data_IF_625946716595
#
_entry.id   IF_625946716595
#
_cell.length_a   1.000
_cell.length_b   1.000
_cell.length_c   1.000
_cell.angle_alpha   90.00
_cell.angle_beta   90.00
_cell.angle_gamma   90.00
#
_symmetry.space_group_name_H-M   'P 1'
#
loop_
_entity.id
_entity.type
_entity.pdbx_description
1 polymer ?
#
# COMPACT_ATOMS: atom_id res chain seq x y z
N UNK A 1 -38.68 -19.04 -22.02
CA UNK A 1 -38.62 -19.33 -20.51
C UNK A 1 -38.57 -17.64 -19.80
N UNK A 2 -40.04 -17.24 -18.95
CA UNK A 2 -40.45 -15.89 -18.90
C UNK A 2 -38.72 -15.72 -17.77
N UNK A 3 -38.36 -14.78 -17.50
CA UNK A 3 -37.22 -14.28 -16.96
C UNK A 3 -38.32 -13.43 -15.66
N UNK A 4 -38.09 -13.61 -14.36
CA UNK A 4 -38.90 -12.80 -13.20
C UNK A 4 -37.83 -11.46 -13.34
N UNK A 5 -38.77 -10.38 -13.31
CA UNK A 5 -38.49 -9.12 -12.79
C UNK A 5 -37.66 -8.44 -11.63
N UNK A 6 -35.82 -8.55 -12.26
CA UNK A 6 -35.21 -8.11 -11.51
C UNK A 6 -35.39 -6.92 -10.20
N UNK A 7 -36.12 -5.69 -10.92
CA UNK A 7 -36.13 -4.96 -9.53
C UNK A 7 -36.88 -5.47 -8.31
N UNK A 8 -37.43 -6.57 -8.34
CA UNK A 8 -38.52 -7.38 -7.31
C UNK A 8 -37.53 -8.67 -6.97
N UNK A 9 -35.88 -8.82 -7.09
CA UNK A 9 -35.38 -10.05 -6.97
C UNK A 9 -35.18 -10.47 -5.41
N UNK A 10 -34.86 -9.30 -4.49
CA UNK A 10 -34.94 -9.07 -2.98
C UNK A 10 -36.22 -9.87 -2.46
N UNK A 11 -37.43 -9.25 -3.05
CA UNK A 11 -38.75 -9.24 -2.31
C UNK A 11 -38.66 -10.99 -2.84
N UNK A 12 -38.76 -11.56 -4.03
CA UNK A 12 -38.74 -12.91 -4.68
C UNK A 12 -37.81 -13.93 -3.79
N UNK A 13 -36.53 -13.20 -3.56
CA UNK A 13 -35.80 -14.36 -2.29
C UNK A 13 -35.98 -13.78 -1.06
N UNK A 14 -37.06 -13.28 -0.45
CA UNK A 14 -37.95 -14.03 1.36
C UNK A 14 -38.61 -15.08 0.85
N UNK A 15 -39.26 -15.55 0.03
CA UNK A 15 -39.68 -16.80 -0.40
C UNK A 15 -39.37 -17.84 -0.22
N UNK A 16 -37.90 -17.94 -0.48
CA UNK A 16 -36.94 -19.02 -0.60
C UNK A 16 -36.81 -19.37 1.20
N UNK A 17 -36.75 -20.85 1.24
CA UNK A 17 -36.94 -21.71 2.28
C UNK A 17 -35.54 -21.32 3.08
N UNK A 18 -34.10 -21.26 2.59
CA UNK A 18 -33.27 -20.98 2.78
C UNK A 18 -32.64 -19.81 1.89
N UNK A 19 -31.76 -18.82 2.39
CA UNK A 19 -30.70 -18.35 1.23
C UNK A 19 -29.50 -19.43 0.55
N UNK A 20 -29.73 -19.07 -1.23
CA UNK A 20 -28.54 -19.79 -1.62
C UNK A 20 -27.24 -19.64 -1.35
N UNK A 21 -26.34 -20.79 -1.57
CA UNK A 21 -24.82 -20.45 -0.99
C UNK A 21 -24.42 -20.92 0.09
N UNK A 22 -23.79 -21.07 -0.04
CA UNK A 22 -22.61 -21.67 1.71
C UNK A 22 -22.34 -20.51 2.57
N UNK A 23 -22.30 -20.28 3.40
CA UNK A 23 -21.79 -19.39 4.76
C UNK A 23 -20.45 -19.18 4.88
N UNK A 24 -19.71 -18.40 5.43
CA UNK A 24 -18.19 -18.71 5.45
C UNK A 24 -17.94 -20.16 6.95
N UNK A 25 -18.36 -19.96 7.64
CA UNK A 25 -18.48 -21.08 8.99
C UNK A 25 -18.77 -22.86 8.76
N UNK A 26 -19.65 -22.61 7.26
CA UNK A 26 -20.15 -24.05 7.03
C UNK A 26 -19.20 -23.98 5.96
N UNK A 27 -18.76 -23.06 4.71
CA UNK A 27 -17.50 -23.65 4.02
C UNK A 27 -16.07 -23.66 4.53
N UNK A 28 -15.92 -23.13 5.90
CA UNK A 28 -14.46 -23.25 6.12
C UNK A 28 -14.13 -24.18 7.33
N UNK A 29 -15.26 -25.35 7.48
CA UNK A 29 -15.11 -26.21 8.60
C UNK A 29 -14.13 -27.23 8.34
N UNK A 30 -13.24 -27.23 8.72
CA UNK A 30 -12.12 -28.16 7.86
C UNK A 30 -12.06 -29.55 8.68
N UNK A 31 -12.77 -29.62 9.83
CA UNK A 31 -13.62 -31.40 10.02
C UNK A 31 -14.14 -31.64 8.70
N UNK A 32 -15.23 -31.02 8.31
CA UNK A 32 -16.06 -31.46 7.04
C UNK A 32 -15.28 -31.41 5.77
N UNK A 33 -14.41 -30.50 5.57
CA UNK A 33 -14.21 -29.97 3.99
C UNK A 33 -12.41 -29.97 4.20
N UNK A 34 -11.96 -29.74 5.26
CA UNK A 34 -10.30 -29.57 5.40
C UNK A 34 -9.66 -28.39 5.28
N UNK A 35 -8.74 -28.67 4.43
CA UNK A 35 -7.85 -27.02 4.10
C UNK A 35 -8.07 -26.76 3.04
N UNK A 36 -8.99 -25.12 2.24
CA UNK A 36 -8.89 -24.64 1.16
C UNK A 36 -8.36 -23.45 0.83
N UNK A 37 -8.04 -23.14 -0.41
CA UNK A 37 -7.09 -22.67 -1.00
C UNK A 37 -8.15 -21.78 -2.12
N UNK A 38 -6.99 -20.28 -2.49
CA UNK A 38 -8.23 -20.05 -3.14
C UNK A 38 -8.70 -20.05 -4.30
N UNK A 39 -8.35 -21.47 -4.99
CA UNK A 39 -8.95 -21.97 -6.16
C UNK A 39 -10.49 -22.77 -5.52
N UNK A 40 -10.38 -23.39 -4.73
CA UNK A 40 -11.49 -24.05 -4.09
C UNK A 40 -12.72 -23.65 -4.01
N UNK A 41 -12.96 -22.44 -3.91
CA UNK A 41 -14.41 -21.35 -3.93
C UNK A 41 -14.16 -20.34 -4.84
N UNK A 42 -15.81 -20.16 -4.83
CA UNK A 42 -15.58 -18.41 -5.54
C UNK A 42 -17.10 -18.44 -4.59
N UNK A 43 -17.07 -16.58 -4.71
CA UNK A 43 -18.03 -15.55 -4.06
C UNK A 43 -18.91 -14.87 -4.84
N UNK A 44 -20.27 -16.11 -4.48
CA UNK A 44 -21.63 -15.33 -5.44
C UNK A 44 -22.06 -14.04 -5.27
N UNK A 45 -22.32 -13.46 -6.53
CA UNK A 45 -22.74 -11.51 -6.83
C UNK A 45 -23.63 -11.33 -5.99
N UNK A 46 -23.69 -10.62 -5.30
CA UNK A 46 -25.02 -9.38 -4.99
C UNK A 46 -25.72 -8.82 -6.24
N UNK A 47 -26.40 -8.26 -5.53
CA UNK A 47 -27.20 -7.19 -6.11
C UNK A 47 -26.17 -5.82 -6.05
N UNK A 48 -26.19 -5.07 -7.35
CA UNK A 48 -25.59 -3.53 -7.25
C UNK A 48 -26.23 -2.80 -7.10
N UNK A 49 -26.36 -1.76 -6.56
CA UNK A 49 -27.15 -0.20 -6.83
C UNK A 49 -25.71 1.06 -6.92
N UNK A 50 -24.55 0.78 -6.49
CA UNK A 50 -23.67 1.92 -6.76
C UNK A 50 -22.81 1.68 -7.78
N UNK A 51 -21.68 2.51 -8.52
CA UNK A 51 -20.68 2.50 -9.50
C UNK A 51 -19.26 2.00 -8.49
N UNK A 52 -18.41 1.22 -9.26
CA UNK A 52 -17.08 0.72 -8.36
C UNK A 52 -16.57 1.67 -8.14
N UNK A 53 -16.70 3.13 -8.56
CA UNK A 53 -15.53 4.04 -8.05
C UNK A 53 -15.87 4.31 -6.93
N UNK A 54 -16.92 4.23 -6.39
CA UNK A 54 -17.47 4.81 -5.08
C UNK A 54 -17.10 3.50 -3.60
N UNK A 55 -16.28 2.39 -4.57
CA UNK A 55 -15.98 1.41 -3.22
C UNK A 55 -14.44 1.78 -2.68
N UNK A 56 -14.57 1.80 -1.49
CA UNK A 56 -13.42 2.47 -0.42
C UNK A 56 -12.48 0.74 -0.75
N UNK A 57 -11.11 1.26 -0.47
CA UNK A 57 -9.89 0.08 -0.32
C UNK A 57 -9.27 0.52 0.57
N UNK A 58 -10.12 1.71 1.55
CA UNK A 58 -8.89 1.69 2.58
C UNK A 58 -8.75 0.55 3.67
N UNK A 59 -7.28 -0.15 4.09
CA UNK A 59 -7.84 -0.92 4.61
C UNK A 59 -6.82 -0.67 6.16
N UNK A 60 -6.63 -1.91 7.31
CA UNK A 60 -5.82 -1.53 8.17
C UNK A 60 -4.59 -2.69 8.25
N UNK A 61 -3.32 -2.29 8.11
CA UNK A 61 -2.47 -2.97 8.26
C UNK A 61 -2.08 -3.60 9.66
N UNK A 62 -2.31 -2.24 10.70
CA UNK A 62 -1.77 -2.24 11.69
C UNK A 62 -2.71 -1.93 12.88
N UNK A 63 -3.28 -1.51 13.85
CA UNK A 63 -3.98 -1.44 15.16
C UNK A 63 -4.16 0.19 14.73
N UNK A 64 -2.81 0.76 14.58
CA UNK A 64 -2.68 2.56 14.14
C UNK A 64 -2.66 2.78 12.90
N UNK A 65 -2.42 1.68 11.65
CA UNK A 65 -1.50 2.37 10.63
C UNK A 65 -3.35 1.79 9.50
N UNK A 66 -3.89 2.86 8.71
CA UNK A 66 -4.21 2.64 7.54
C UNK A 66 -3.55 2.72 6.24
N UNK A 67 -3.72 1.53 5.69
CA UNK A 67 -3.59 2.03 4.37
C UNK A 67 -4.67 2.63 3.07
N UNK A 68 -4.57 2.98 2.04
CA UNK A 68 -5.54 3.65 1.50
C UNK A 68 -5.79 2.73 0.20
N UNK A 69 -5.11 2.03 0.00
CA UNK A 69 -4.98 0.34 -0.83
C UNK A 69 -4.26 -0.67 0.20
N UNK A 70 -4.96 -2.01 -0.23
CA UNK A 70 -4.81 -3.28 0.53
C UNK A 70 -3.36 -3.44 0.25
N UNK A 71 -2.45 -2.94 -0.39
CA UNK A 71 -1.14 -3.52 -1.28
C UNK A 71 0.09 -3.45 -0.25
N UNK A 72 0.83 -4.58 0.18
CA UNK A 72 1.94 -4.38 0.54
C UNK A 72 3.07 -5.20 -0.09
N UNK A 73 4.02 -4.60 -0.07
CA UNK A 73 5.38 -5.05 -0.92
C UNK A 73 6.02 -5.97 -0.02
N UNK A 74 6.42 -7.27 -0.32
CA UNK A 74 7.08 -8.01 0.40
C UNK A 74 8.61 -8.05 0.53
N UNK A 75 8.88 -8.25 2.07
CA UNK A 75 10.17 -8.22 2.29
C UNK A 75 11.58 -8.71 1.75
N UNK A 76 12.07 -8.70 0.42
CA UNK A 76 12.40 -9.76 -0.28
C UNK A 76 13.79 -8.81 -0.77
N UNK A 77 14.84 -8.85 -0.92
CA UNK A 77 16.01 -8.07 -1.83
C UNK A 77 15.61 -8.03 -3.00
N UNK A 78 14.98 -9.07 -3.57
CA UNK A 78 14.32 -8.96 -4.83
C UNK A 78 13.09 -8.16 -5.04
N UNK A 79 12.91 -7.72 -4.63
CA UNK A 79 10.96 -6.70 -4.36
C UNK A 79 11.50 -5.56 -4.13
N UNK A 80 11.66 -5.60 -2.71
CA UNK A 80 11.64 -4.34 -1.38
C UNK A 80 12.86 -3.64 -1.33
N UNK A 81 13.29 -2.44 -1.82
CA UNK A 81 14.30 -1.51 -1.74
C UNK A 81 13.89 -0.05 -1.76
N UNK A 82 14.40 0.50 -0.86
CA UNK A 82 14.12 2.06 -0.83
C UNK A 82 12.90 2.91 -2.65
N UNK A 83 13.18 2.31 -3.53
CA UNK A 83 12.49 2.75 -4.63
C UNK A 83 11.14 2.35 -4.60
N UNK A 84 11.29 0.55 -4.39
CA UNK A 84 9.77 0.20 -4.14
C UNK A 84 9.08 0.50 -3.08
N UNK A 85 9.38 0.46 -1.94
CA UNK A 85 8.68 1.10 -0.90
C UNK A 85 8.21 3.25 -0.93
N UNK A 86 8.99 3.63 -2.08
CA UNK A 86 8.55 4.84 -1.85
C UNK A 86 6.93 4.66 -3.05
N UNK A 87 7.51 4.43 -3.98
CA UNK A 87 5.96 3.76 -4.87
C UNK A 87 5.28 3.54 -4.49
N UNK A 88 5.60 2.19 -3.52
CA UNK A 88 4.03 1.66 -2.92
C UNK A 88 3.74 2.70 -2.04
N UNK A 89 4.06 3.63 -1.34
CA UNK A 89 4.03 4.41 -0.22
C UNK A 89 3.20 5.70 -1.03
N UNK A 90 3.41 6.22 -2.22
CA UNK A 90 2.99 6.99 -3.24
C UNK A 90 1.86 6.77 -3.48
N UNK A 91 1.39 5.84 -4.05
CA UNK A 91 -0.09 4.69 -4.65
C UNK A 91 -0.71 4.08 -3.33
N UNK A 92 -0.65 4.94 -2.43
CA UNK A 92 -1.54 4.23 -1.03
C UNK A 92 -1.03 3.38 -0.18
N UNK A 93 -0.29 2.63 -0.49
CA UNK A 93 0.14 1.51 -0.22
C UNK A 93 1.67 1.57 0.62
N UNK A 94 2.10 0.33 1.10
CA UNK A 94 3.39 0.98 1.78
C UNK A 94 4.56 -0.62 1.45
N UNK A 95 5.51 -0.36 1.53
CA UNK A 95 6.69 -1.57 1.52
C UNK A 95 7.46 -1.66 2.36
N UNK A 96 7.79 -2.52 3.11
CA UNK A 96 8.41 -3.43 3.78
C UNK A 96 10.14 -3.51 3.62
N UNK A 97 10.92 -2.97 3.95
CA UNK A 97 12.58 -3.28 3.24
C UNK A 97 13.00 -4.64 3.68
N UNK A 98 13.74 -5.65 3.12
CA UNK A 98 13.82 -6.88 3.45
C UNK A 98 15.17 -6.50 4.36
N UNK A 99 15.46 -7.52 5.28
CA UNK A 99 17.25 -7.63 5.82
C UNK A 99 17.88 -7.91 5.41
N UNK A 100 18.19 -8.62 4.28
CA UNK A 100 19.11 -9.34 3.87
C UNK A 100 20.39 -8.22 2.94
N UNK A 101 20.42 -7.23 4.10
CA UNK A 101 21.92 -6.53 4.07
C UNK A 101 22.69 -5.67 5.62
N UNK A 102 23.66 -5.19 5.98
CA UNK A 102 23.87 -4.30 7.03
C UNK A 102 22.79 -4.07 7.68
N UNK A 103 22.35 -3.33 8.74
CA UNK A 103 21.51 -2.57 9.60
C UNK A 103 22.13 -1.01 9.17
N UNK A 104 23.24 -0.65 8.58
CA UNK A 104 23.55 0.62 8.34
C UNK A 104 22.93 0.70 7.12
N UNK A 105 23.32 -0.02 6.06
CA UNK A 105 22.53 0.00 4.68
C UNK A 105 20.98 0.20 4.72
N UNK A 106 20.12 -0.82 5.85
CA UNK A 106 19.00 -1.00 5.75
C UNK A 106 18.48 0.71 6.41
N UNK A 107 19.26 0.76 7.24
CA UNK A 107 18.58 2.36 8.21
C UNK A 107 18.89 3.43 6.62
N UNK A 108 19.57 3.18 6.40
CA UNK A 108 20.25 4.29 4.73
C UNK A 108 18.47 4.26 3.84
N UNK A 109 18.51 3.16 3.61
CA UNK A 109 17.26 3.04 2.78
C UNK A 109 15.54 3.52 3.49
N UNK A 110 15.49 2.94 4.69
CA UNK A 110 14.40 3.91 5.32
C UNK A 110 15.00 5.20 5.03
N UNK A 111 15.48 6.02 5.51
CA UNK A 111 15.96 7.43 5.51
C UNK A 111 15.39 7.95 4.26
N UNK A 112 16.30 7.29 2.99
CA UNK A 112 15.66 7.73 1.41
C UNK A 112 14.55 7.55 1.25
N UNK A 113 13.75 6.39 2.03
CA UNK A 113 11.84 6.49 1.92
C UNK A 113 11.42 7.60 2.15
N UNK A 114 11.64 8.19 4.07
CA UNK A 114 11.05 8.99 4.79
C UNK A 114 11.35 10.31 3.59
N UNK A 115 12.99 10.62 3.35
CA UNK A 115 13.06 12.00 3.12
C UNK A 115 12.69 12.51 1.79
N UNK A 116 11.91 11.67 0.74
CA UNK A 116 11.77 11.56 -0.50
C UNK A 116 10.11 12.61 -0.21
N UNK A 117 9.55 12.72 0.26
CA UNK A 117 8.47 13.41 0.32
C UNK A 117 8.21 14.24 1.70
N UNK A 118 8.64 15.48 2.30
CA UNK A 118 8.71 16.07 3.34
C UNK A 118 7.42 17.26 3.16
N UNK A 119 6.60 17.16 4.02
CA UNK A 119 6.16 18.35 3.93
C UNK A 119 7.03 19.43 4.65
N UNK A 120 7.40 19.44 6.36
CA UNK A 120 8.46 20.34 6.35
C UNK A 120 9.72 19.56 6.53
N UNK A 121 10.79 20.74 6.36
CA UNK A 121 12.72 19.97 6.20
C UNK A 121 12.93 20.24 7.60
N UNK A 122 12.61 19.61 8.59
CA UNK A 122 13.70 20.37 9.73
C UNK A 122 14.71 19.87 9.74
N UNK A 123 15.88 19.24 9.00
CA UNK A 123 17.13 19.03 8.66
C UNK A 123 17.78 19.57 7.20
N UNK A 124 17.62 20.71 6.58
CA UNK A 124 17.77 20.67 5.35
C UNK A 124 19.33 20.33 4.94
N UNK A 125 20.01 19.88 3.65
CA UNK A 125 21.35 19.67 3.58
C UNK A 125 21.70 21.35 3.30
N UNK A 126 22.24 22.15 3.74
CA UNK A 126 22.73 23.54 3.52
C UNK A 126 24.20 23.53 2.84
N UNK A 127 24.41 24.64 2.28
CA UNK A 127 25.60 24.79 1.77
C UNK A 127 26.70 25.91 2.12
N UNK A 128 27.69 26.44 2.51
CA UNK A 128 28.48 27.45 2.54
C UNK A 128 28.15 28.29 1.82
N UNK A 129 28.57 29.77 1.75
CA UNK A 129 28.73 31.20 0.76
C UNK A 129 29.94 30.53 -0.47
N UNK A 130 31.03 29.60 0.01
CA UNK A 130 32.24 29.43 -0.75
C UNK A 130 32.56 28.37 -1.64
N UNK A 131 30.77 27.28 -1.23
CA UNK A 131 31.07 26.49 -2.04
C UNK A 131 31.02 26.83 -3.97
N UNK A 132 31.76 25.29 -4.45
CA UNK A 132 31.74 25.99 -5.85
C UNK A 132 29.92 25.21 -6.46
N UNK A 133 30.08 25.77 -7.84
CA UNK A 133 28.55 25.17 -8.49
C UNK A 133 29.03 23.68 -8.91
N UNK A 134 30.50 23.43 -9.01
CA UNK A 134 30.77 21.68 -9.47
C UNK A 134 30.72 20.64 -8.53
N UNK A 135 30.33 21.72 -7.08
CA UNK A 135 30.58 20.76 -5.80
C UNK A 135 28.87 20.55 -5.63
N UNK A 136 28.33 21.32 -5.75
CA UNK A 136 26.56 21.42 -5.72
C UNK A 136 25.57 20.65 -6.72
N UNK A 137 26.84 20.53 -8.17
CA UNK A 137 26.04 19.52 -8.75
C UNK A 137 26.52 18.15 -8.45
N UNK A 138 27.35 17.95 -8.18
CA UNK A 138 28.18 16.54 -7.50
C UNK A 138 26.98 16.11 -6.34
N UNK A 139 27.07 16.80 -5.33
CA UNK A 139 25.72 17.06 -4.12
C UNK A 139 24.58 16.80 -4.56
N UNK A 140 24.00 17.18 -5.90
CA UNK A 140 22.63 17.10 -6.69
C UNK A 140 22.89 15.51 -7.06
N UNK A 141 23.35 15.32 -7.97
CA UNK A 141 23.72 13.91 -8.09
C UNK A 141 23.60 12.79 -7.24
N UNK A 142 24.29 13.44 -6.59
CA UNK A 142 24.35 11.78 -4.83
C UNK A 142 22.88 11.90 -3.85
N UNK A 143 22.37 13.05 -3.95
CA UNK A 143 20.45 13.22 -3.24
C UNK A 143 19.88 13.36 -3.82
N UNK A 144 19.89 13.52 -5.05
CA UNK A 144 18.50 13.41 -5.98
C UNK A 144 17.63 14.66 -5.59
N UNK A 145 18.28 15.91 -5.55
CA UNK A 145 17.71 16.83 -5.37
C UNK A 145 18.93 18.35 -5.75
N UNK A 146 18.48 19.50 -6.50
CA UNK A 146 19.56 20.00 -6.76
C UNK A 146 19.61 21.66 -5.89
N UNK A 147 18.57 21.15 -4.87
CA UNK A 147 18.21 22.92 -4.56
C UNK A 147 18.63 23.05 -3.00
N UNK A 148 19.63 23.53 -2.57
CA UNK A 148 20.49 23.72 -1.06
C UNK A 148 20.85 25.41 -0.14
N UNK A 149 19.95 25.69 0.47
CA UNK A 149 20.03 26.76 1.15
C UNK A 149 21.83 26.94 1.52
N UNK A 150 21.75 28.40 1.68
CA UNK A 150 23.09 28.72 1.49
C UNK A 150 22.89 29.28 2.93
N UNK A 151 24.19 29.26 3.64
CA UNK A 151 24.08 29.79 5.57
C UNK A 151 25.89 30.54 5.35
N UNK A 152 25.35 31.00 6.17
CA UNK A 152 26.77 32.39 6.13
C UNK A 152 28.25 31.44 6.94
N UNK A 153 28.09 30.72 8.42
CA UNK A 153 28.40 30.15 8.75
C UNK A 153 27.49 29.63 9.87
N UNK A 154 28.04 27.91 10.01
CA UNK A 154 27.58 27.41 11.53
C UNK A 154 27.80 27.82 12.55
N UNK A 155 27.15 28.30 13.31
CA UNK A 155 27.06 27.84 15.22
C UNK A 155 26.88 26.08 15.03
#
# INVERSE_FOLDING_TARGET
MSFADYSKALDLLKEYPTKDGLDVKTLMDSAARGGLTYNDFLVLPGKIDFPSSIVSLDSKLTKKISLRTPFVSSPMDTVTEANMAIHMALLGGIGIIHHNCTADEQAAMVRKVKKYENGFINDPVVVGPTITVGEVRSMGQQYGFTSFPVTGMSY
#
